data_IF_757755576694
#
_entry.id   IF_757755576694
#
_cell.length_a   1.000
_cell.length_b   1.000
_cell.length_c   1.000
_cell.angle_alpha   90.00
_cell.angle_beta   90.00
_cell.angle_gamma   90.00
#
_symmetry.space_group_name_H-M   'P 1'
#
loop_
_entity.id
_entity.type
_entity.pdbx_description
1 polymer ?
#
# COMPACT_ATOMS: atom_id res chain seq x y z
N UNK A 1 64.26 -10.08 -8.94
CA UNK A 1 62.94 -11.03 -9.16
C UNK A 1 62.37 -11.11 -8.44
N UNK A 2 61.13 -10.83 -8.16
CA UNK A 2 59.95 -11.19 -7.52
C UNK A 2 58.89 -10.65 -7.82
N UNK A 3 58.16 -10.84 -9.16
CA UNK A 3 56.92 -10.43 -9.93
C UNK A 3 55.54 -11.17 -9.46
N UNK A 4 54.73 -10.40 -8.55
CA UNK A 4 53.62 -10.56 -8.69
C UNK A 4 52.66 -9.53 -8.13
N UNK A 5 51.86 -9.27 -9.23
CA UNK A 5 50.84 -8.32 -9.06
C UNK A 5 49.88 -9.37 -8.81
N UNK A 6 48.87 -9.50 -7.68
CA UNK A 6 47.94 -9.82 -7.98
C UNK A 6 46.65 -9.06 -6.58
N UNK A 7 46.08 -7.70 -6.96
CA UNK A 7 44.70 -6.55 -6.69
C UNK A 7 43.54 -7.96 -6.76
N UNK A 8 43.26 -9.00 -5.63
CA UNK A 8 42.01 -9.21 -6.04
C UNK A 8 41.12 -8.34 -5.00
N UNK A 9 40.06 -7.23 -5.84
CA UNK A 9 39.17 -7.23 -5.33
C UNK A 9 37.80 -8.20 -5.09
N UNK A 10 37.37 -8.72 -3.75
CA UNK A 10 36.65 -9.61 -3.52
C UNK A 10 34.98 -9.30 -4.01
N UNK A 11 34.67 -10.10 -4.71
CA UNK A 11 33.42 -10.05 -5.45
C UNK A 11 32.42 -10.15 -4.68
N UNK A 12 31.42 -9.34 -4.88
CA UNK A 12 30.01 -9.06 -4.94
C UNK A 12 29.44 -9.91 -3.56
N UNK A 13 29.50 -9.92 -2.68
CA UNK A 13 28.42 -10.45 -1.35
C UNK A 13 27.05 -9.65 -1.29
N UNK A 14 26.24 -10.34 -2.38
CA UNK A 14 24.83 -9.99 -1.77
C UNK A 14 23.99 -10.87 -0.92
N UNK A 15 24.21 -11.42 -0.07
CA UNK A 15 23.74 -12.45 1.03
C UNK A 15 22.25 -12.23 0.88
N UNK A 16 21.77 -14.26 0.40
CA UNK A 16 20.44 -14.54 1.57
C UNK A 16 19.00 -13.61 0.31
N UNK A 17 19.11 -14.35 -0.55
CA UNK A 17 17.71 -14.17 -0.91
C UNK A 17 16.98 -15.92 -1.36
N UNK A 18 17.86 -17.15 -1.02
CA UNK A 18 17.24 -18.40 -1.16
C UNK A 18 16.47 -18.85 0.07
N UNK A 19 16.19 -18.43 0.77
CA UNK A 19 15.16 -19.00 2.02
C UNK A 19 13.71 -18.63 1.79
N UNK A 20 13.39 -17.45 1.50
CA UNK A 20 12.35 -17.48 0.93
C UNK A 20 11.44 -18.43 -0.01
N UNK A 21 12.48 -18.56 -1.61
CA UNK A 21 11.99 -18.98 -2.29
C UNK A 21 11.57 -20.69 -1.91
N UNK A 22 12.66 -21.58 -1.16
CA UNK A 22 12.72 -22.49 -1.00
C UNK A 22 11.50 -22.62 -0.36
N UNK A 23 11.09 -21.95 0.91
CA UNK A 23 10.02 -21.68 1.59
C UNK A 23 9.08 -22.23 0.84
N UNK A 24 8.38 -21.11 -0.08
CA UNK A 24 7.06 -21.09 -0.70
C UNK A 24 6.80 -22.27 -2.28
N UNK A 25 8.29 -22.91 -2.38
CA UNK A 25 8.43 -23.86 -3.29
C UNK A 25 7.84 -25.18 -2.44
N UNK A 26 8.40 -25.04 -1.46
CA UNK A 26 8.21 -26.42 -0.68
C UNK A 26 6.67 -26.89 -0.02
N UNK A 27 6.05 -25.72 0.06
CA UNK A 27 4.51 -26.03 0.50
C UNK A 27 3.63 -26.06 -0.67
N UNK A 28 4.08 -26.20 -2.40
CA UNK A 28 3.38 -25.89 -3.14
C UNK A 28 3.63 -27.85 -3.89
N UNK A 29 4.34 -27.70 -3.12
CA UNK A 29 4.96 -29.12 -4.04
C UNK A 29 3.82 -30.65 -2.96
N UNK A 30 3.85 -30.38 -0.92
CA UNK A 30 3.67 -31.33 -0.60
C UNK A 30 2.07 -31.03 -0.58
N UNK A 31 1.41 -29.99 -1.50
CA UNK A 31 0.24 -30.13 -1.29
C UNK A 31 -0.64 -30.89 -2.86
N UNK A 32 0.51 -31.57 -3.54
CA UNK A 32 -0.45 -31.72 -4.55
C UNK A 32 0.41 -33.63 -4.70
N UNK A 33 1.04 -33.74 -4.03
CA UNK A 33 1.21 -35.40 -3.39
C UNK A 33 0.59 -35.79 -2.27
N UNK A 34 -0.94 -36.22 -2.83
CA UNK A 34 -1.94 -36.55 -1.72
C UNK A 34 -1.64 -37.58 -0.90
N UNK A 35 -1.48 -37.66 0.13
CA UNK A 35 -1.64 -38.50 1.13
C UNK A 35 -2.66 -38.14 2.34
N UNK A 36 -3.35 -37.09 2.62
CA UNK A 36 -4.09 -36.36 4.21
C UNK A 36 -4.69 -35.77 3.93
N UNK A 37 -5.10 -35.25 3.11
CA UNK A 37 -5.96 -33.63 2.85
C UNK A 37 -6.97 -34.28 1.93
N UNK A 38 -7.74 -35.83 2.16
CA UNK A 38 -9.40 -36.55 1.86
C UNK A 38 -9.84 -36.53 3.28
N UNK A 39 -9.15 -36.64 4.88
CA UNK A 39 -10.03 -36.29 5.97
C UNK A 39 -10.26 -35.47 6.52
N UNK A 40 -9.55 -34.50 6.15
CA UNK A 40 -9.90 -32.79 6.44
C UNK A 40 -10.90 -31.88 6.45
N UNK A 41 -11.77 -32.48 4.87
CA UNK A 41 -12.31 -31.62 3.88
C UNK A 41 -14.12 -32.54 4.24
N UNK A 42 -13.54 -33.67 5.09
CA UNK A 42 -14.98 -34.20 5.10
C UNK A 42 -15.25 -34.72 6.96
N UNK A 43 -14.77 -33.66 7.67
CA UNK A 43 -15.56 -33.42 9.10
C UNK A 43 -16.04 -32.00 9.15
N UNK A 44 -16.01 -31.29 8.16
CA UNK A 44 -17.29 -30.04 7.39
C UNK A 44 -18.83 -30.72 7.26
N UNK A 45 -18.99 -31.35 8.36
CA UNK A 45 -20.37 -32.49 7.77
C UNK A 45 -21.20 -30.97 8.58
N UNK A 46 -22.11 -30.75 7.12
CA UNK A 46 -23.70 -30.40 7.79
C UNK A 46 -24.10 -29.60 8.81
N UNK A 47 -23.67 -28.64 9.12
CA UNK A 47 -23.94 -27.16 10.27
C UNK A 47 -24.42 -26.24 9.00
N UNK A 48 -25.36 -26.39 9.40
CA UNK A 48 -25.91 -24.84 9.18
C UNK A 48 -25.23 -24.01 10.31
N UNK A 49 -24.21 -23.55 9.51
CA UNK A 49 -23.57 -21.94 10.05
C UNK A 49 -24.35 -21.11 9.71
N UNK A 50 -25.61 -20.99 10.02
CA UNK A 50 -26.19 -19.42 10.14
C UNK A 50 -25.29 -18.51 10.30
N UNK A 51 -24.70 -17.85 9.36
CA UNK A 51 -23.86 -16.87 9.77
C UNK A 51 -24.53 -15.80 10.33
N UNK A 52 -24.17 -16.16 11.47
CA UNK A 52 -24.61 -15.01 12.70
C UNK A 52 -23.99 -13.80 11.52
N UNK A 53 -24.86 -12.74 11.33
CA UNK A 53 -25.17 -11.38 10.77
C UNK A 53 -24.28 -10.88 12.17
N UNK A 54 -22.76 -10.56 11.93
CA UNK A 54 -22.51 -9.81 12.61
C UNK A 54 -22.93 -8.69 12.31
N UNK A 55 -23.25 -8.01 13.07
CA UNK A 55 -23.93 -6.70 13.53
C UNK A 55 -22.20 -5.76 12.73
N UNK A 56 -21.90 -5.86 11.74
CA UNK A 56 -20.76 -4.52 11.48
C UNK A 56 -21.38 -3.24 12.14
N UNK A 57 -21.08 -3.04 13.48
CA UNK A 57 -21.19 -2.04 14.69
C UNK A 57 -20.61 -1.10 13.49
N UNK A 58 -21.42 0.13 13.39
CA UNK A 58 -20.77 1.69 12.45
C UNK A 58 -19.41 1.66 13.09
N UNK A 59 -18.47 1.02 11.52
CA UNK A 59 -17.21 1.37 11.57
C UNK A 59 -17.29 2.89 12.01
N UNK A 60 -16.15 3.80 13.07
CA UNK A 60 -16.10 5.80 12.76
C UNK A 60 -15.57 6.02 11.06
N UNK A 61 -15.20 5.09 10.15
CA UNK A 61 -14.74 5.07 9.06
C UNK A 61 -16.69 6.03 8.28
N UNK A 62 -16.84 5.22 8.35
CA UNK A 62 -18.44 5.35 7.66
C UNK A 62 -19.13 7.01 8.06
N UNK A 63 -18.26 7.34 8.77
CA UNK A 63 -19.25 8.70 9.82
C UNK A 63 -18.50 9.43 8.50
N UNK A 64 -17.01 9.68 8.05
CA UNK A 64 -16.24 10.66 7.19
C UNK A 64 -16.14 9.99 5.86
N UNK A 65 -16.63 8.95 5.51
CA UNK A 65 -16.74 8.48 3.80
C UNK A 65 -17.86 9.09 3.47
N UNK A 66 -17.13 10.25 2.60
CA UNK A 66 -18.20 11.27 1.65
C UNK A 66 -18.25 10.20 -0.01
N UNK A 67 -19.43 9.90 -0.43
CA UNK A 67 -19.27 8.78 -1.54
C UNK A 67 -19.04 9.78 -2.50
N UNK A 68 -19.28 8.44 -3.80
CA UNK A 68 -18.64 9.37 -5.19
C UNK A 68 -20.08 9.94 -5.95
N UNK A 69 -19.70 11.54 -5.87
CA UNK A 69 -20.99 12.35 -6.60
C UNK A 69 -21.67 13.00 -5.45
N UNK A 70 -20.77 13.12 -4.67
CA UNK A 70 -21.48 13.45 -2.89
C UNK A 70 -20.54 14.96 -2.70
N UNK A 71 -20.93 16.57 -2.28
CA UNK A 71 -19.88 17.20 -2.01
C UNK A 71 -19.56 17.47 -0.52
N UNK A 72 -18.42 17.69 -0.30
CA UNK A 72 -17.81 18.10 1.18
C UNK A 72 -18.35 19.49 1.39
N UNK A 73 -18.57 19.10 3.03
CA UNK A 73 -19.60 20.29 3.61
C UNK A 73 -18.63 21.46 3.92
N UNK A 74 -17.36 21.38 3.96
CA UNK A 74 -16.38 22.33 4.49
C UNK A 74 -15.29 22.50 3.28
N UNK A 75 -14.55 23.83 2.90
CA UNK A 75 -13.34 23.91 2.45
C UNK A 75 -12.41 24.43 3.76
N UNK A 76 -11.39 23.83 3.78
CA UNK A 76 -10.23 24.35 4.68
C UNK A 76 -9.12 24.58 3.54
N UNK A 77 -8.75 25.80 4.22
CA UNK A 77 -6.92 26.52 3.40
C UNK A 77 -6.18 26.21 4.75
N UNK A 78 -5.28 25.15 3.71
CA UNK A 78 -4.10 24.52 4.43
C UNK A 78 -2.62 25.33 3.82
N UNK A 79 -1.94 25.47 4.82
CA UNK A 79 -0.77 26.20 4.48
C UNK A 79 0.03 24.74 4.16
N UNK A 80 0.89 25.34 2.45
CA UNK A 80 1.79 24.22 2.27
C UNK A 80 3.39 23.85 3.25
N UNK A 81 3.00 24.72 3.65
CA UNK A 81 4.26 25.09 4.72
C UNK A 81 5.93 25.38 3.69
N UNK A 82 7.01 24.71 4.26
CA UNK A 82 8.23 24.90 3.47
C UNK A 82 7.78 24.29 2.01
N UNK A 83 6.72 23.79 1.26
CA UNK A 83 5.95 23.68 -0.07
C UNK A 83 5.69 24.20 -0.93
N UNK A 84 5.31 26.09 -0.29
CA UNK A 84 5.17 27.15 -0.62
C UNK A 84 3.96 27.06 -1.02
N UNK A 85 3.33 26.30 -1.36
CA UNK A 85 1.39 26.37 -1.94
C UNK A 85 0.68 26.66 -0.89
N UNK A 86 -0.59 26.80 -1.43
CA UNK A 86 -1.65 26.44 -0.36
C UNK A 86 -2.42 25.81 -1.09
N UNK A 87 -2.97 24.69 -0.05
CA UNK A 87 -3.64 23.56 -0.11
C UNK A 87 -5.28 23.69 0.24
N UNK A 88 -6.17 23.20 -0.53
CA UNK A 88 -7.70 23.27 0.01
C UNK A 88 -8.18 22.03 -0.32
N UNK A 89 -8.92 21.67 1.22
CA UNK A 89 -9.13 20.06 1.53
C UNK A 89 -10.84 20.25 1.90
N UNK A 90 -11.60 19.08 1.30
CA UNK A 90 -12.59 19.34 1.97
C UNK A 90 -12.86 18.32 2.96
N UNK A 91 -13.87 18.83 3.93
CA UNK A 91 -14.48 18.31 5.02
C UNK A 91 -15.69 17.69 4.92
N UNK A 92 -16.33 16.41 5.48
CA UNK A 92 -14.86 15.25 6.29
C UNK A 92 -14.05 14.57 5.72
N UNK A 93 -14.27 14.21 4.46
CA UNK A 93 -13.46 13.56 3.31
C UNK A 93 -12.75 13.41 3.74
N UNK A 94 -11.36 14.72 3.75
CA UNK A 94 -10.11 14.65 4.11
C UNK A 94 -9.31 14.94 2.85
N UNK A 95 -10.12 14.86 1.23
CA UNK A 95 -9.59 14.74 0.56
C UNK A 95 -9.03 16.16 -0.34
N UNK A 96 -8.11 16.27 -0.52
CA UNK A 96 -7.44 17.72 -1.33
C UNK A 96 -8.00 17.80 -2.96
N UNK A 97 -8.59 18.96 -2.80
CA UNK A 97 -9.94 19.64 -3.88
C UNK A 97 -8.39 20.25 -4.98
N UNK A 98 -7.76 21.09 -4.51
CA UNK A 98 -6.81 21.41 -5.46
C UNK A 98 -5.62 22.26 -4.57
N UNK A 99 -4.27 22.27 -5.20
CA UNK A 99 -3.12 23.21 -4.83
C UNK A 99 -3.03 24.23 -5.42
N UNK A 100 -3.08 25.54 -4.75
CA UNK A 100 -2.54 27.02 -5.44
C UNK A 100 -1.27 26.82 -5.26
N UNK A 101 -0.24 26.77 -6.40
CA UNK A 101 0.98 27.70 -6.16
C UNK A 101 1.20 28.69 -5.85
N UNK A 102 2.25 29.48 -4.63
CA UNK A 102 2.33 30.42 -4.43
C UNK A 102 3.95 30.84 -4.46
N UNK A 103 4.59 30.38 -3.57
CA UNK A 103 6.12 30.75 -3.76
C UNK A 103 7.12 29.83 -4.33
N UNK A 104 6.15 28.23 -4.55
CA UNK A 104 6.85 27.08 -5.22
C UNK A 104 6.68 27.18 -6.99
N UNK A 105 7.71 26.66 -8.49
CA UNK A 105 7.12 27.12 -9.32
C UNK A 105 6.58 25.57 -9.74
N UNK A 106 5.05 25.67 -10.36
CA UNK A 106 3.86 24.66 -10.47
C UNK A 106 4.79 24.61 -11.96
N UNK A 107 4.76 23.10 -12.21
CA UNK A 107 4.79 22.67 -13.66
C UNK A 107 3.51 22.37 -14.33
N UNK A 108 2.51 22.11 -13.65
CA UNK A 108 1.07 21.88 -14.28
C UNK A 108 0.31 23.32 -14.95
N UNK A 109 0.15 24.26 -14.29
CA UNK A 109 -0.17 25.18 -14.58
C UNK A 109 0.97 26.30 -15.11
N UNK A 110 2.32 26.07 -15.21
CA UNK A 110 2.77 27.55 -15.49
C UNK A 110 3.18 28.32 -14.43
N UNK A 111 2.95 27.91 -13.22
CA UNK A 111 3.01 29.17 -12.13
C UNK A 111 4.70 29.48 -11.62
N UNK A 112 5.01 30.33 -11.82
CA UNK A 112 6.62 30.99 -11.88
C UNK A 112 7.37 30.99 -13.00
N UNK A 113 6.58 30.51 -14.17
CA UNK A 113 7.35 30.81 -15.41
C UNK A 113 6.46 31.43 -16.72
N UNK A 114 5.25 31.43 -16.28
CA UNK A 114 4.44 32.36 -17.44
C UNK A 114 4.84 33.83 -17.40
N UNK A 115 5.08 34.60 -18.46
CA UNK A 115 5.10 35.59 -18.62
C UNK A 115 4.34 37.30 -18.16
#
# INVERSE_FOLDING_TARGET
>A
MNDNEHSSYPADETPESTSRRKFLGAAALTGLTGAGLATGLAALGSGEAKAEKEEEGEREADKFEVPPGQLDDYYIFSSGGHSGEVRIYGLPSGRTIKRIPVFNIDPMVGWGITN
#
